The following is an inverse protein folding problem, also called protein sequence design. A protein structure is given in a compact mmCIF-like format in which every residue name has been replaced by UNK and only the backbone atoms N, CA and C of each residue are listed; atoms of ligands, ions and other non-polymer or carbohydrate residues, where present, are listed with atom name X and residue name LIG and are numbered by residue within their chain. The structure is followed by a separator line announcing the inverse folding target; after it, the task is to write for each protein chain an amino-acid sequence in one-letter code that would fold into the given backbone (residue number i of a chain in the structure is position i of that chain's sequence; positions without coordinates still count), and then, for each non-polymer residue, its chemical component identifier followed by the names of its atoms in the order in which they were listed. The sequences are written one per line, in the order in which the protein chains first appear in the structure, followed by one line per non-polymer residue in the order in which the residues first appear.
data_IF_539915537741
#
_entry.id   IF_539915537741
#
_cell.length_a   1.000
_cell.length_b   1.000
_cell.length_c   1.000
_cell.angle_alpha   90.00
_cell.angle_beta   90.00
_cell.angle_gamma   90.00
#
_symmetry.space_group_name_H-M   'P 1'
#
loop_
_entity.id
_entity.type
_entity.pdbx_description
1 polymer ?
#
# COMPACT_ATOMS: atom_id res chain seq x y z
N UNK A 1 26.80 -17.77 -28.46
CA UNK A 1 26.76 -16.23 -27.90
C UNK A 1 26.28 -16.21 -26.61
N UNK A 2 26.89 -15.69 -25.58
CA UNK A 2 26.52 -15.42 -24.46
C UNK A 2 25.89 -14.30 -23.93
N UNK A 3 24.71 -14.17 -23.15
CA UNK A 3 23.80 -13.00 -22.58
C UNK A 3 24.49 -11.66 -21.81
N UNK A 4 24.06 -10.89 -22.33
CA UNK A 4 24.67 -9.65 -21.33
C UNK A 4 24.03 -9.58 -20.51
N UNK A 5 24.98 -9.41 -19.26
CA UNK A 5 24.88 -8.59 -17.74
C UNK A 5 23.38 -7.74 -17.57
N UNK A 6 22.90 -8.52 -16.81
CA UNK A 6 21.92 -7.61 -15.79
C UNK A 6 22.62 -6.79 -15.02
N UNK A 7 22.27 -5.69 -14.69
CA UNK A 7 22.48 -4.26 -13.70
C UNK A 7 21.63 -5.37 -12.93
N UNK A 8 21.89 -5.65 -12.21
CA UNK A 8 21.50 -5.58 -10.36
C UNK A 8 21.76 -4.14 -10.01
N UNK A 9 20.72 -3.60 -9.82
CA UNK A 9 20.75 -2.07 -9.19
C UNK A 9 20.66 -2.52 -7.69
N UNK A 10 22.01 -2.18 -6.95
CA UNK A 10 22.13 -2.26 -5.52
C UNK A 10 21.95 -0.96 -5.13
N UNK A 11 20.11 -0.92 -4.69
CA UNK A 11 20.05 0.23 -3.81
C UNK A 11 20.62 -0.08 -2.60
N UNK A 12 21.94 0.18 -1.87
CA UNK A 12 21.57 0.10 -0.69
C UNK A 12 20.45 0.28 0.61
N UNK A 13 20.47 -0.87 1.33
CA UNK A 13 19.32 -0.98 2.27
C UNK A 13 19.99 -0.59 3.58
N UNK A 14 19.70 1.07 3.15
CA UNK A 14 19.80 1.59 4.67
C UNK A 14 18.59 1.13 6.00
N UNK A 15 19.21 0.09 6.36
CA UNK A 15 18.42 -0.56 7.95
C UNK A 15 17.80 0.78 8.61
N UNK A 16 16.42 0.49 8.50
CA UNK A 16 15.68 2.24 9.12
C UNK A 16 15.74 1.05 10.38
N UNK A 17 17.28 1.15 11.26
CA UNK A 17 17.01 0.12 12.32
C UNK A 17 17.03 1.95 13.66
N UNK A 18 15.23 1.63 14.08
CA UNK A 18 15.15 2.34 15.43
C UNK A 18 13.71 2.47 15.38
N UNK A 19 12.78 2.63 14.12
CA UNK A 19 11.49 2.56 14.37
C UNK A 19 10.47 1.82 14.69
N UNK A 20 10.77 0.29 14.52
CA UNK A 20 9.97 -0.86 14.23
C UNK A 20 9.02 -1.28 15.47
N UNK A 21 9.15 -0.88 16.34
CA UNK A 21 8.34 -1.19 17.75
C UNK A 21 7.33 0.17 17.55
N UNK A 22 6.96 1.29 17.62
CA UNK A 22 5.98 1.75 17.65
C UNK A 22 5.47 2.29 15.97
N UNK A 23 5.61 1.62 15.21
CA UNK A 23 5.02 1.72 14.47
C UNK A 23 3.83 0.18 13.58
N UNK A 24 3.90 -0.65 14.80
CA UNK A 24 3.08 -1.91 14.51
C UNK A 24 1.88 -1.35 14.61
N UNK A 25 1.32 0.23 14.96
CA UNK A 25 -0.17 0.36 14.74
C UNK A 25 -0.23 1.36 13.67
N UNK A 26 0.64 1.92 12.78
CA UNK A 26 0.86 2.70 12.16
C UNK A 26 -0.62 2.76 11.11
N UNK A 27 -1.01 1.36 10.99
CA UNK A 27 -2.89 1.05 10.07
C UNK A 27 -4.12 1.10 10.91
N UNK A 28 -3.69 0.74 12.01
CA UNK A 28 -4.50 0.90 12.68
C UNK A 28 -5.73 1.92 12.89
N UNK A 29 -4.80 3.27 12.60
CA UNK A 29 -5.43 4.60 12.83
C UNK A 29 -6.37 4.78 10.70
N UNK A 30 -5.96 3.81 10.09
CA UNK A 30 -6.92 3.53 8.49
C UNK A 30 -8.15 2.65 8.68
N UNK A 31 -8.34 2.65 10.47
CA UNK A 31 -9.19 1.87 10.12
C UNK A 31 -10.87 2.42 10.15
N UNK A 32 -10.52 3.70 10.82
CA UNK A 32 -11.72 4.56 10.90
C UNK A 32 -11.03 5.90 10.42
N UNK A 33 -11.32 6.25 8.81
CA UNK A 33 -11.17 7.11 8.62
C UNK A 33 -11.34 8.73 8.80
N UNK A 34 -12.42 8.61 9.51
CA UNK A 34 -13.26 9.84 9.81
C UNK A 34 -12.10 10.47 11.15
N UNK A 35 -11.47 9.49 11.43
CA UNK A 35 -10.53 10.16 12.85
C UNK A 35 -9.34 9.81 12.50
N UNK A 36 -8.51 10.12 11.44
CA UNK A 36 -7.65 10.19 11.07
C UNK A 36 -6.87 11.25 10.82
N UNK A 37 -6.12 11.74 11.41
CA UNK A 37 -5.20 12.96 11.34
C UNK A 37 -4.39 13.19 9.80
N UNK A 38 -4.78 14.52 9.25
CA UNK A 38 -4.23 14.73 8.21
C UNK A 38 -2.78 14.48 7.80
N UNK A 39 -2.47 14.82 9.08
CA UNK A 39 -0.24 14.73 9.34
C UNK A 39 -0.14 13.17 9.45
N UNK A 40 -0.69 12.42 9.55
CA UNK A 40 -0.43 11.08 9.72
C UNK A 40 -1.03 9.99 8.55
N UNK A 41 -1.55 10.94 7.62
CA UNK A 41 -2.22 10.65 6.58
C UNK A 41 -1.11 10.77 5.66
N UNK A 42 -0.30 11.87 5.81
CA UNK A 42 0.62 12.44 4.30
C UNK A 42 1.62 11.71 5.11
N UNK A 43 2.58 11.67 6.31
CA UNK A 43 3.80 10.87 6.82
C UNK A 43 3.73 9.73 5.96
N UNK A 44 1.93 9.18 5.59
CA UNK A 44 2.38 7.21 6.01
C UNK A 44 2.17 7.33 4.02
N UNK A 45 0.74 7.79 3.90
CA UNK A 45 0.46 7.39 2.33
C UNK A 45 1.44 7.99 1.04
N UNK A 46 2.06 9.54 1.49
CA UNK A 46 2.72 10.70 1.03
C UNK A 46 1.36 11.43 0.25
N UNK A 47 0.08 11.26 0.57
CA UNK A 47 -0.83 12.01 0.20
C UNK A 47 -1.80 12.76 1.04
N UNK A 48 -2.30 13.53 0.91
CA UNK A 48 -3.40 14.29 1.39
C UNK A 48 -4.80 13.81 1.51
N UNK A 49 -5.67 13.76 3.10
CA UNK A 49 -6.69 12.85 3.48
C UNK A 49 -7.73 13.28 2.05
N UNK A 50 -8.25 14.45 1.20
CA UNK A 50 -8.68 14.67 0.57
C UNK A 50 -8.07 13.61 -0.89
N UNK A 51 -7.24 13.69 -1.16
CA UNK A 51 -6.54 12.78 -2.50
C UNK A 51 -6.87 10.96 -1.83
N UNK A 52 -6.10 10.90 -0.50
CA UNK A 52 -6.33 9.30 -0.33
C UNK A 52 -7.79 9.03 -0.29
N UNK A 53 -8.92 10.00 0.30
CA UNK A 53 -10.33 9.45 0.26
C UNK A 53 -10.54 9.70 -1.26
N UNK A 54 -10.56 10.67 -2.03
CA UNK A 54 -10.48 10.33 -3.77
C UNK A 54 -10.51 9.11 -4.01
N UNK A 55 -9.18 8.71 -3.95
CA UNK A 55 -8.61 7.48 -4.63
C UNK A 55 -9.56 6.29 -3.95
N UNK A 56 -9.53 6.47 -2.98
CA UNK A 56 -10.43 4.95 -1.73
C UNK A 56 -11.88 5.01 -2.00
N UNK A 57 -12.60 6.16 -3.04
CA UNK A 57 -13.87 5.74 -3.19
C UNK A 57 -13.79 5.66 -5.26
N UNK A 58 -12.58 5.68 -5.85
CA UNK A 58 -12.46 5.04 -6.96
C UNK A 58 -12.43 3.65 -7.28
N UNK A 59 -11.45 2.96 -5.75
CA UNK A 59 -11.66 1.52 -5.92
C UNK A 59 -12.42 0.93 -5.35
N UNK A 60 -13.18 -0.10 -5.75
CA UNK A 60 -14.65 -0.60 -5.20
C UNK A 60 -14.39 -1.86 -5.60
N UNK A 61 -13.47 -2.85 -6.14
CA UNK A 61 -13.13 -4.25 -6.56
C UNK A 61 -12.28 -4.41 -5.53
N UNK A 62 -11.74 -3.91 -4.02
CA UNK A 62 -11.24 -4.69 -3.07
C UNK A 62 -12.33 -5.44 -2.22
N UNK A 63 -11.60 -6.38 -1.67
CA UNK A 63 -12.66 -7.15 -0.92
C UNK A 63 -11.98 -6.97 0.62
N UNK A 64 -13.07 -6.23 1.57
CA UNK A 64 -12.28 -7.00 2.81
C UNK A 64 -11.74 -8.59 3.35
N UNK A 65 -11.28 -8.20 3.99
CA UNK A 65 -10.47 -9.55 4.09
C UNK A 65 -9.44 -9.58 5.21
N UNK A 66 -9.90 -10.43 6.26
CA UNK A 66 -8.90 -10.76 7.53
C UNK A 66 -9.75 -9.72 8.54
N UNK A 67 -10.67 -9.07 8.62
CA UNK A 67 -10.65 -7.98 9.47
C UNK A 67 -10.09 -6.25 9.02
N UNK A 68 -9.48 -6.26 8.28
CA UNK A 68 -8.92 -5.87 7.53
C UNK A 68 -9.49 -4.54 6.51
N UNK A 69 -9.74 -2.68 6.51
CA UNK A 69 -10.55 -2.58 5.79
C UNK A 69 -10.39 -2.07 4.65
N UNK A 70 -11.03 -1.84 3.51
CA UNK A 70 -10.17 -1.68 2.12
C UNK A 70 -9.13 -0.28 2.43
N UNK A 71 -9.40 0.95 3.29
CA UNK A 71 -8.49 2.01 3.36
C UNK A 71 -7.33 1.75 4.23
N UNK A 72 -7.08 0.71 4.97
CA UNK A 72 -5.96 -0.03 5.52
C UNK A 72 -4.91 -0.84 4.40
N UNK A 73 -6.01 -1.80 3.45
CA UNK A 73 -5.04 -1.99 2.27
C UNK A 73 -4.69 -0.70 1.39
N UNK A 74 -5.43 -0.13 0.71
CA UNK A 74 -5.05 1.13 0.37
C UNK A 74 -3.42 1.98 0.93
N UNK A 75 -3.64 1.76 2.02
CA UNK A 75 -2.69 3.36 3.14
C UNK A 75 -1.21 1.98 2.97
N UNK A 76 -1.33 0.49 3.13
CA UNK A 76 -0.89 -0.62 2.74
C UNK A 76 0.44 -0.38 1.53
N UNK A 77 -0.60 -0.75 0.42
CA UNK A 77 0.05 -0.27 -0.82
C UNK A 77 0.79 1.12 -0.85
N UNK A 78 0.50 2.22 -0.01
CA UNK A 78 0.67 3.25 -0.89
C UNK A 78 2.33 3.39 0.54
N UNK A 79 2.37 2.80 1.49
CA UNK A 79 3.25 3.40 2.42
C UNK A 79 4.82 1.90 1.34
N UNK A 80 4.29 0.73 1.30
CA UNK A 80 5.47 0.19 0.28
C UNK A 80 5.35 0.59 -1.27
N UNK A 81 5.02 1.39 -1.49
CA UNK A 81 5.28 1.80 -2.97
C UNK A 81 6.73 3.19 -2.90
N UNK A 82 5.96 3.98 -1.42
CA UNK A 82 6.65 4.98 -0.80
C UNK A 82 8.14 4.75 0.06
N UNK A 83 8.20 3.10 0.74
CA UNK A 83 9.24 2.97 1.10
C UNK A 83 10.29 2.34 0.30
N UNK A 84 9.74 1.46 0.09
CA UNK A 84 10.31 0.60 -1.27
C UNK A 84 10.62 -0.96 0.05
N UNK A 85 9.78 -1.33 0.75
CA UNK A 85 10.03 -2.23 1.75
C UNK A 85 9.86 -3.78 1.04
N UNK A 86 10.88 -4.40 1.94
CA UNK A 86 10.20 -5.93 1.27
C UNK A 86 8.79 -6.53 2.24
N UNK A 87 8.11 -7.55 1.44
CA UNK A 87 6.98 -8.43 2.08
C UNK A 87 7.30 -8.94 3.74
N UNK A 88 8.11 -9.36 3.85
CA UNK A 88 8.66 -9.29 5.29
C UNK A 88 8.59 -8.05 6.20
N UNK A 89 9.19 -7.33 6.08
CA UNK A 89 9.42 -6.52 6.82
C UNK A 89 7.97 -5.67 6.96
N UNK A 90 7.16 -5.51 5.54
CA UNK A 90 5.71 -4.62 5.83
C UNK A 90 5.12 -5.49 6.74
N UNK A 91 5.03 -7.21 6.62
CA UNK A 91 4.51 -8.05 7.38
C UNK A 91 4.40 -8.23 8.91
N UNK A 92 6.06 -7.85 9.73
CA UNK A 92 6.12 -6.83 11.03
C UNK A 92 5.66 -6.18 11.47
N UNK A 93 5.19 -4.62 10.13
CA UNK A 93 4.64 -3.52 10.33
C UNK A 93 3.39 -3.61 10.22
N UNK A 94 2.97 -4.75 10.05
CA UNK A 94 1.25 -4.58 9.50
C UNK A 94 0.57 -5.34 10.57
N UNK A 95 1.42 -5.80 11.51
CA UNK A 95 0.68 -6.74 12.89
C UNK A 95 1.18 -7.78 12.88
N UNK A 96 1.32 -8.34 14.10
CA UNK A 96 1.75 -9.87 14.43
C UNK A 96 0.67 -11.10 14.22
N UNK A 97 -0.48 -10.62 13.59
CA UNK A 97 -1.45 -12.09 12.73
C UNK A 97 -0.99 -11.72 11.36
N UNK A 98 -0.40 -11.45 10.57
CA UNK A 98 -0.07 -10.73 9.18
C UNK A 98 0.81 -11.51 8.29
N UNK A 99 0.78 -12.44 8.01
CA UNK A 99 2.10 -13.54 7.44
C UNK A 99 2.50 -12.63 6.21
N UNK A 100 3.50 -13.08 5.59
CA UNK A 100 4.34 -12.23 4.36
C UNK A 100 3.50 -12.68 3.24
N UNK A 101 2.86 -14.33 3.20
CA UNK A 101 1.91 -14.38 2.49
C UNK A 101 0.77 -13.74 1.95
N UNK A 102 0.03 -13.48 3.60
CA UNK A 102 -0.92 -12.16 2.90
C UNK A 102 -0.87 -10.88 2.81
N UNK A 103 0.38 -10.13 2.83
CA UNK A 103 0.94 -8.82 2.44
C UNK A 103 0.32 -9.35 0.74
N UNK A 104 1.79 -10.07 0.65
CA UNK A 104 1.33 -10.51 -0.86
C UNK A 104 0.02 -10.70 -1.88
N UNK A 105 -0.68 -11.53 -0.80
CA UNK A 105 -2.10 -11.18 -1.35
C UNK A 105 -2.85 -9.76 -1.28
N UNK A 106 -2.84 -9.11 -0.54
CA UNK A 106 -3.22 -7.92 -0.16
C UNK A 106 -2.89 -6.78 -1.14
N UNK A 107 -1.33 -6.95 -1.63
CA UNK A 107 -0.93 -5.92 -2.51
C UNK A 107 -1.21 -6.68 -3.70
N UNK A 108 -1.74 -7.79 -4.31
CA UNK A 108 -1.95 -8.07 -5.78
C UNK A 108 -3.43 -7.72 -5.79
N UNK A 109 -4.33 -7.99 -4.82
CA UNK A 109 -5.90 -7.23 -4.71
C UNK A 109 -5.68 -5.93 -4.88
N UNK A 110 -4.96 -5.37 -4.31
CA UNK A 110 -4.88 -3.84 -4.46
C UNK A 110 -4.73 -3.21 -6.19
N UNK A 111 -3.56 -4.52 -6.89
CA UNK A 111 -3.35 -3.64 -8.10
C UNK A 111 -4.22 -4.11 -9.05
N UNK A 112 -4.71 -5.31 -8.73
CA UNK A 112 -5.75 -5.94 -9.45
C UNK A 112 -7.11 -4.56 -9.19
N UNK A 113 -7.47 -4.64 -8.72
CA UNK A 113 -8.62 -3.54 -8.19
C UNK A 113 -7.73 -1.93 -9.01
N UNK A 114 -6.96 -1.57 -8.70
CA UNK A 114 -6.41 -0.28 -9.69
C UNK A 114 -6.66 -0.71 -11.08
N UNK A 115 -5.89 -2.05 -11.49
CA UNK A 115 -6.36 -2.15 -12.98
C UNK A 115 -7.20 -2.22 -13.58
N UNK A 116 -8.18 -2.82 -12.80
CA UNK A 116 -9.88 -2.63 -13.24
C UNK A 116 -10.96 -1.49 -12.72
N UNK A 117 -10.42 -0.83 -12.02
CA UNK A 117 -11.58 0.30 -11.60
C UNK A 117 -10.87 1.90 -11.49
N UNK A 118 -9.39 2.24 -12.12
CA UNK A 118 -8.54 3.17 -12.04
C UNK A 118 -8.26 3.44 -13.21
N UNK A 119 -7.54 2.33 -13.76
CA UNK A 119 -6.61 2.63 -15.42
C UNK A 119 -7.61 2.79 -16.41
N UNK A 120 -8.90 2.13 -16.41
CA UNK A 120 -9.60 2.19 -17.50
C UNK A 120 -10.59 3.73 -17.54
N UNK A 121 -10.34 4.29 -16.71
CA UNK A 121 -11.20 5.54 -16.49
C UNK A 121 -10.37 7.12 -16.92
N UNK A 122 -8.86 6.47 -16.05
CA UNK A 122 -8.04 7.80 -15.87
C UNK A 122 -6.87 8.15 -17.00
N UNK A 123 -6.33 6.34 -17.19
CA UNK A 123 -5.41 6.19 -18.48
C UNK A 123 -5.67 4.81 -19.47
N UNK A 124 -6.50 4.75 -19.50
CA UNK A 124 -7.54 3.65 -20.67
C UNK A 124 -7.72 4.89 -21.95
N UNK A 125 -7.89 4.39 -23.28
CA UNK A 125 -8.86 4.67 -24.14
C UNK A 125 -10.50 4.85 -23.72
N UNK A 126 -10.65 4.70 -22.90
CA UNK A 126 -12.46 4.43 -22.88
C UNK A 126 -12.75 5.63 -21.73
N UNK A 127 -13.59 6.05 -22.73
CA UNK A 127 -14.43 7.80 -22.44
C UNK A 127 -16.17 6.88 -22.52
N UNK A 128 -15.96 7.32 -20.70
CA UNK A 128 -17.29 7.59 -20.00
C UNK A 128 -17.26 6.73 -18.72
N UNK A 129 -17.68 7.37 -17.85
CA UNK A 129 -18.18 6.83 -16.45
C UNK A 129 -19.46 7.12 -16.18
#
# INVERSE_FOLDING_TARGET
MPFKNGYFCSREIKIVENSSIKDSKIFEKFKDIQLLNESDCLKITGWTLKEFLKFSNFITSINETNGRTKEQLIALYRYWLRKGLDQFSLSLLFGNNTSQNQISSYLSQIREAIYKDFVPFFLGCNKER
#
